data_IF_229022714423
#
_entry.id   IF_229022714423
#
_cell.length_a   1.000
_cell.length_b   1.000
_cell.length_c   1.000
_cell.angle_alpha   90.00
_cell.angle_beta   90.00
_cell.angle_gamma   90.00
#
_symmetry.space_group_name_H-M   'P 1'
#
loop_
_entity.id
_entity.type
_entity.pdbx_description
1 polymer ?
#
# COMPACT_ATOMS: atom_id res chain seq x y z
N UNK A 1 3.06 13.05 23.45
CA UNK A 1 1.69 13.17 23.17
C UNK A 1 0.90 12.42 22.98
N UNK A 2 0.26 12.37 23.79
CA UNK A 2 -1.23 10.99 23.41
C UNK A 2 -2.29 11.90 22.77
N UNK A 3 -2.78 11.63 21.20
CA UNK A 3 -3.69 12.44 20.27
C UNK A 3 -4.53 11.85 21.44
N UNK A 4 -5.44 12.42 21.20
CA UNK A 4 -7.00 11.89 21.18
C UNK A 4 -7.62 10.50 20.33
N UNK A 5 -8.19 9.84 20.88
CA UNK A 5 -9.00 8.74 20.17
C UNK A 5 -9.12 9.61 18.96
N UNK A 6 -9.22 9.55 17.91
CA UNK A 6 -10.10 9.97 16.64
C UNK A 6 -11.41 10.01 16.60
N UNK A 7 -11.71 9.39 17.40
CA UNK A 7 -13.74 9.35 17.86
C UNK A 7 -14.04 10.17 19.24
N UNK A 8 -14.70 11.45 19.03
CA UNK A 8 -15.29 12.43 19.63
C UNK A 8 -16.54 11.88 19.52
N UNK A 9 -17.14 10.60 21.11
CA UNK A 9 -18.37 10.27 21.08
C UNK A 9 -19.00 11.76 21.78
N UNK A 10 -20.09 11.92 21.19
CA UNK A 10 -21.08 13.24 21.63
C UNK A 10 -22.14 11.85 22.06
N UNK A 11 -22.28 11.98 23.82
CA UNK A 11 -23.53 11.32 24.37
C UNK A 11 -24.33 12.29 23.92
N UNK A 12 -25.80 11.94 23.03
CA UNK A 12 -27.04 12.95 23.06
C UNK A 12 -27.81 12.42 24.77
N UNK A 13 -28.85 12.79 24.76
CA UNK A 13 -29.31 12.83 26.14
C UNK A 13 -30.34 11.90 25.89
N UNK A 14 -30.20 10.80 24.90
CA UNK A 14 -31.10 9.85 24.65
C UNK A 14 -30.01 8.37 25.10
N UNK A 15 -28.49 8.44 25.74
CA UNK A 15 -27.96 7.35 25.90
C UNK A 15 -27.69 6.61 24.65
N UNK A 16 -28.15 6.81 23.44
CA UNK A 16 -26.94 6.01 21.91
C UNK A 16 -25.78 7.36 21.64
N UNK A 17 -24.88 6.42 21.92
CA UNK A 17 -23.47 7.22 21.22
C UNK A 17 -23.67 6.99 20.01
N UNK A 18 -24.03 8.69 19.48
CA UNK A 18 -23.37 8.20 17.67
C UNK A 18 -22.29 8.68 18.00
N UNK A 19 -21.49 8.11 17.51
CA UNK A 19 -19.79 8.89 16.72
C UNK A 19 -20.37 9.30 15.36
N UNK A 20 -20.51 10.88 15.41
CA UNK A 20 -20.29 11.61 14.44
C UNK A 20 -19.02 11.45 14.03
N UNK A 21 -18.36 10.62 13.00
CA UNK A 21 -17.76 10.12 12.35
C UNK A 21 -17.36 11.43 11.58
N UNK A 22 -16.38 12.59 12.57
CA UNK A 22 -15.88 13.65 11.71
C UNK A 22 -14.81 13.50 10.47
N UNK A 23 -14.46 13.99 9.16
CA UNK A 23 -13.60 13.65 8.87
C UNK A 23 -12.20 13.59 9.62
N UNK A 24 -11.26 12.99 8.88
CA UNK A 24 -9.94 12.79 10.18
C UNK A 24 -9.18 13.93 9.55
N UNK A 25 -8.20 14.37 10.51
CA UNK A 25 -7.52 15.56 10.20
C UNK A 25 -6.84 15.32 8.43
N UNK A 26 -6.68 14.22 7.86
CA UNK A 26 -5.71 13.92 6.37
C UNK A 26 -7.18 13.32 5.55
N UNK A 27 -8.21 13.19 5.71
CA UNK A 27 -9.10 12.46 4.79
C UNK A 27 -10.39 13.18 5.02
N UNK A 28 -11.28 13.62 4.72
CA UNK A 28 -12.55 14.68 3.95
C UNK A 28 -13.32 13.47 3.56
N UNK A 29 -13.42 12.78 2.96
CA UNK A 29 -14.62 11.22 2.61
C UNK A 29 -15.83 11.33 4.12
N UNK A 30 -16.67 11.65 3.30
CA UNK A 30 -18.30 11.05 3.90
C UNK A 30 -17.96 9.77 4.80
N UNK A 31 -18.77 9.41 5.78
CA UNK A 31 -18.75 8.19 6.12
C UNK A 31 -19.47 7.15 5.29
N UNK A 32 -19.11 6.15 5.19
CA UNK A 32 -19.18 5.04 4.30
C UNK A 32 -18.54 4.96 2.94
N UNK A 33 -17.91 5.99 2.41
CA UNK A 33 -17.61 6.69 1.48
C UNK A 33 -16.61 5.45 0.68
N UNK A 34 -15.46 4.82 1.35
CA UNK A 34 -15.01 4.04 1.20
C UNK A 34 -15.21 2.76 1.12
N UNK A 35 -14.51 2.27 0.22
CA UNK A 35 -14.96 0.16 0.30
C UNK A 35 -14.28 -0.29 1.50
N UNK A 36 -14.61 -1.57 1.53
CA UNK A 36 -13.63 -2.27 2.65
C UNK A 36 -12.01 -2.53 2.21
N UNK A 37 -11.82 -2.63 0.73
CA UNK A 37 -10.42 -3.01 0.09
C UNK A 37 -10.16 -1.44 -0.15
N UNK A 38 -9.05 -1.38 -0.08
CA UNK A 38 -8.53 -0.36 -0.85
C UNK A 38 -6.94 -0.71 -1.42
N UNK A 39 -7.07 -0.26 -2.86
CA UNK A 39 -5.31 -0.45 -3.22
C UNK A 39 -4.80 0.86 -3.36
N UNK A 40 -3.61 1.44 -2.91
CA UNK A 40 -2.80 2.27 -2.32
C UNK A 40 -1.57 2.40 -3.08
N UNK A 41 -1.53 3.42 -4.22
CA UNK A 41 -0.31 3.28 -4.67
C UNK A 41 0.21 4.58 -4.48
N UNK A 42 1.68 4.82 -4.29
CA UNK A 42 2.17 6.10 -3.29
C UNK A 42 1.90 7.76 -4.37
N UNK A 43 1.90 7.68 -5.24
CA UNK A 43 1.44 8.65 -6.16
C UNK A 43 0.09 8.58 -6.86
N UNK A 44 -0.54 10.37 -5.97
CA UNK A 44 -1.62 10.69 -5.92
C UNK A 44 -1.66 10.64 -7.62
N UNK A 45 -1.16 10.92 -8.67
CA UNK A 45 -1.26 10.68 -10.39
C UNK A 45 -2.33 9.39 -10.73
N UNK A 46 -1.06 8.33 -9.63
CA UNK A 46 -1.37 6.77 -10.08
C UNK A 46 -2.57 6.41 -9.79
N UNK A 47 -3.30 7.26 -8.57
CA UNK A 47 -4.41 6.88 -7.76
C UNK A 47 -5.37 7.42 -9.05
N UNK A 48 -5.23 8.45 -9.36
CA UNK A 48 -6.29 9.33 -10.29
C UNK A 48 -6.33 8.18 -11.59
N UNK A 49 -4.53 7.88 -12.29
CA UNK A 49 -4.78 6.60 -13.12
C UNK A 49 -5.78 5.10 -13.12
N UNK A 50 -5.91 4.74 -11.83
CA UNK A 50 -6.38 3.62 -11.79
C UNK A 50 -7.97 4.13 -12.17
N UNK A 51 -8.42 4.82 -10.98
CA UNK A 51 -10.20 5.42 -10.93
C UNK A 51 -10.11 5.47 -12.56
N UNK A 52 -9.50 6.33 -13.51
CA UNK A 52 -10.36 6.62 -14.71
C UNK A 52 -10.09 5.45 -15.57
N UNK A 53 -9.05 4.72 -15.51
CA UNK A 53 -8.60 3.74 -16.26
C UNK A 53 -9.33 2.52 -16.17
N UNK A 54 -9.82 2.08 -15.08
CA UNK A 54 -9.93 0.86 -14.55
C UNK A 54 -10.95 0.85 -13.55
N UNK A 55 -11.73 1.88 -13.30
CA UNK A 55 -13.11 1.74 -12.45
C UNK A 55 -13.88 2.58 -13.50
N UNK A 56 -15.24 1.54 -13.27
CA UNK A 56 -16.81 2.27 -13.69
C UNK A 56 -17.13 3.11 -12.35
N UNK A 57 -18.28 4.45 -13.05
CA UNK A 57 -18.33 5.55 -12.04
C UNK A 57 -17.44 5.91 -10.56
N UNK A 58 -16.24 6.16 -10.61
CA UNK A 58 -15.25 6.07 -9.67
C UNK A 58 -15.20 8.14 -9.91
N UNK A 59 -15.19 7.87 -8.38
CA UNK A 59 -16.15 9.48 -7.87
C UNK A 59 -14.84 9.81 -6.65
N UNK A 60 -13.85 10.65 -6.59
CA UNK A 60 -13.45 11.36 -6.07
C UNK A 60 -13.86 11.54 -4.92
N UNK A 61 -13.63 10.66 -3.12
CA UNK A 61 -13.77 11.00 -2.30
C UNK A 61 -13.25 11.71 -1.42
N UNK A 62 -12.04 11.92 -1.36
CA UNK A 62 -10.96 13.00 -0.89
C UNK A 62 -9.88 13.17 -1.51
N UNK A 63 -9.22 14.68 -1.18
CA UNK A 63 -8.55 15.72 -2.39
C UNK A 63 -7.46 16.42 -1.22
N UNK A 64 -7.38 15.86 -0.01
CA UNK A 64 -6.48 16.68 1.55
C UNK A 64 -4.97 16.92 1.25
N UNK A 65 -4.79 17.88 0.93
CA UNK A 65 -3.02 17.69 1.13
C UNK A 65 -2.40 17.25 -0.39
N UNK A 66 -3.84 17.24 -1.55
CA UNK A 66 -3.48 16.65 -3.12
C UNK A 66 -3.48 15.35 -2.80
N UNK A 67 -3.09 14.22 -1.88
CA UNK A 67 -3.47 13.18 -1.59
C UNK A 67 -5.05 12.31 -1.98
N UNK A 68 -4.97 11.84 -2.89
CA UNK A 68 -6.16 11.17 -3.84
C UNK A 68 -6.67 10.45 -3.70
N UNK A 69 -7.83 10.14 -3.53
CA UNK A 69 -8.62 9.14 -2.93
C UNK A 69 -10.37 9.04 -3.60
N UNK A 70 -10.21 7.76 -4.42
CA UNK A 70 -11.29 7.38 -5.19
C UNK A 70 -11.98 6.24 -4.57
N UNK A 71 -13.31 6.02 -5.21
CA UNK A 71 -14.45 4.97 -5.13
C UNK A 71 -15.36 4.69 -6.40
N UNK A 72 -15.17 3.28 -6.75
CA UNK A 72 -15.86 2.79 -7.96
C UNK A 72 -15.81 1.38 -7.94
N UNK A 73 -16.74 0.98 -9.07
CA UNK A 73 -16.75 -0.19 -9.60
C UNK A 73 -15.54 -0.84 -10.57
N UNK A 74 -14.88 -2.31 -10.03
CA UNK A 74 -14.44 -2.77 -10.51
C UNK A 74 -14.88 -4.49 -10.64
N UNK A 75 -15.60 -4.82 -12.25
CA UNK A 75 -16.05 -5.95 -12.56
C UNK A 75 -17.44 -6.06 -11.59
N UNK A 76 -18.10 -5.51 -11.15
CA UNK A 76 -19.13 -5.26 -10.45
C UNK A 76 -19.18 -5.10 -9.05
N UNK A 77 -18.33 -5.19 -8.42
CA UNK A 77 -17.41 -5.27 -6.96
C UNK A 77 -16.78 -3.70 -6.80
N UNK A 78 -17.57 -3.28 -5.49
CA UNK A 78 -17.03 -2.00 -5.23
C UNK A 78 -15.63 -2.14 -4.32
N UNK A 79 -14.76 -1.27 -5.35
CA UNK A 79 -13.43 -1.32 -4.75
C UNK A 79 -12.94 0.27 -4.53
N UNK A 80 -11.99 0.89 -3.68
CA UNK A 80 -11.47 2.33 -3.43
C UNK A 80 -10.06 2.10 -3.81
N UNK A 81 -9.86 3.49 -3.96
CA UNK A 81 -7.85 3.46 -3.92
C UNK A 81 -7.31 4.82 -3.77
N UNK A 82 -6.44 5.03 -2.65
CA UNK A 82 -5.56 6.53 -2.17
C UNK A 82 -4.35 5.98 -2.11
N UNK A 83 -4.28 7.17 -2.42
CA UNK A 83 -2.54 7.26 -2.40
C UNK A 83 -2.06 7.52 -1.04
N UNK A 84 -0.81 7.26 -0.97
CA UNK A 84 -0.30 6.80 0.81
C UNK A 84 0.50 7.99 0.73
N UNK A 85 1.06 9.08 -0.16
CA UNK A 85 2.20 9.83 -0.36
C UNK A 85 3.78 8.78 -0.29
N UNK A 86 4.48 9.37 -0.04
CA UNK A 86 6.07 8.82 0.23
C UNK A 86 6.65 8.80 1.42
N UNK A 87 7.05 7.62 2.00
CA UNK A 87 7.58 6.96 3.02
C UNK A 87 6.91 6.63 3.99
N UNK A 88 7.07 5.70 4.96
CA UNK A 88 6.47 5.17 6.48
C UNK A 88 5.61 6.60 6.41
N UNK A 89 5.87 7.59 7.54
CA UNK A 89 5.58 8.59 8.20
C UNK A 89 4.10 9.26 7.43
N UNK A 90 4.46 8.99 5.96
CA UNK A 90 3.13 9.89 5.23
C UNK A 90 2.00 8.32 5.40
N UNK A 91 2.62 7.28 4.31
CA UNK A 91 1.81 6.08 4.10
C UNK A 91 1.02 5.51 6.08
N UNK A 92 1.69 5.65 6.79
CA UNK A 92 1.29 5.50 8.64
C UNK A 92 0.18 6.38 8.79
N UNK A 93 -0.48 7.46 8.39
CA UNK A 93 -1.08 8.45 8.70
C UNK A 93 -2.81 7.99 7.91
N UNK A 94 -2.26 7.60 6.49
CA UNK A 94 -3.71 7.28 5.69
C UNK A 94 -3.66 5.90 6.06
N UNK A 95 -3.10 4.82 5.94
CA UNK A 95 -3.32 3.58 6.83
C UNK A 95 -4.06 3.47 7.71
N UNK A 96 -3.65 4.25 8.61
CA UNK A 96 -4.45 4.53 10.17
C UNK A 96 -5.84 5.17 9.95
N UNK A 97 -5.85 6.18 9.40
CA UNK A 97 -7.54 6.37 9.22
C UNK A 97 -8.05 5.99 8.51
N UNK A 98 -7.77 5.06 7.80
CA UNK A 98 -8.72 4.57 6.67
C UNK A 98 -8.77 3.38 7.58
N UNK A 99 -7.97 2.78 8.13
CA UNK A 99 -8.69 1.23 9.30
C UNK A 99 -9.49 1.73 10.48
N UNK A 100 -9.05 2.82 10.81
CA UNK A 100 -9.87 3.29 12.20
C UNK A 100 -11.20 4.10 11.94
N UNK A 101 -11.01 4.97 11.13
CA UNK A 101 -12.54 6.39 10.72
C UNK A 101 -13.48 5.46 9.67
N UNK A 102 -12.72 5.21 8.43
CA UNK A 102 -13.20 4.61 7.19
C UNK A 102 -13.50 3.27 7.07
N UNK A 103 -13.47 2.15 8.03
CA UNK A 103 -14.61 0.86 7.54
C UNK A 103 -13.22 0.52 6.88
N UNK A 104 -12.65 0.30 6.31
CA UNK A 104 -11.26 -0.15 5.70
C UNK A 104 -10.87 -1.38 6.30
N UNK A 105 -10.52 -2.85 5.69
CA UNK A 105 -10.42 -3.96 6.41
C UNK A 105 -9.03 -4.58 5.57
N UNK A 106 -9.00 -3.96 4.55
CA UNK A 106 -7.80 -4.86 3.17
C UNK A 106 -6.99 -3.69 2.75
N UNK A 107 -5.99 -3.77 2.36
CA UNK A 107 -4.93 -2.49 2.40
C UNK A 107 -3.74 -3.28 1.02
N UNK A 108 -4.16 -3.17 -0.08
CA UNK A 108 -3.53 -3.73 -1.15
C UNK A 108 -2.13 -2.48 -1.67
N UNK A 109 -1.03 -2.33 -1.47
CA UNK A 109 0.11 -1.30 -1.99
C UNK A 109 0.22 -2.13 -2.92
N UNK A 110 0.43 -0.77 -4.32
CA UNK A 110 0.26 -1.24 -5.74
C UNK A 110 1.66 -0.39 -6.01
N UNK A 111 2.84 -0.63 -5.57
CA UNK A 111 3.90 0.34 -5.75
C UNK A 111 5.01 0.31 -6.49
N UNK A 112 6.21 0.70 -6.97
CA UNK A 112 7.25 0.22 -7.77
C UNK A 112 8.72 0.28 -6.32
N UNK A 113 9.37 -0.44 -7.45
CA UNK A 113 10.81 -0.56 -6.28
C UNK A 113 11.95 -0.78 -6.99
N UNK A 114 12.80 -0.65 -6.31
CA UNK A 114 14.68 -0.66 -6.98
C UNK A 114 14.87 -2.32 -6.56
N UNK A 115 15.33 -2.42 -7.71
CA UNK A 115 16.27 -3.78 -7.76
C UNK A 115 17.07 -4.37 -6.72
N UNK A 116 17.56 -5.94 -5.55
CA UNK A 116 18.58 -5.53 -5.63
C UNK A 116 19.39 -7.36 -5.78
N UNK A 117 18.55 -8.08 -6.04
CA UNK A 117 18.51 -9.34 -6.25
C UNK A 117 18.99 -9.45 -8.10
N UNK A 118 20.23 -9.42 -8.02
CA UNK A 118 21.02 -9.29 -9.94
C UNK A 118 20.19 -10.47 -10.55
N UNK A 119 19.26 -11.82 -10.18
CA UNK A 119 18.12 -12.11 -11.47
C UNK A 119 17.02 -11.01 -11.41
N UNK A 120 16.35 -10.52 -10.75
CA UNK A 120 15.11 -10.03 -11.17
C UNK A 120 15.28 -8.87 -11.75
N UNK A 121 14.20 -9.35 -13.13
CA UNK A 121 14.31 -8.67 -14.06
C UNK A 121 13.71 -6.90 -13.81
N UNK A 122 13.91 -6.09 -14.88
CA UNK A 122 12.86 -4.66 -14.75
C UNK A 122 11.75 -5.28 -15.22
N UNK A 123 10.77 -4.56 -14.43
CA UNK A 123 9.08 -4.24 -14.85
C UNK A 123 8.50 -5.97 -14.57
N UNK A 124 9.38 -6.75 -13.60
CA UNK A 124 9.27 -8.02 -13.08
C UNK A 124 7.83 -7.41 -11.90
N UNK A 125 7.04 -8.20 -11.56
CA UNK A 125 6.29 -7.83 -10.27
C UNK A 125 6.42 -9.17 -9.21
N UNK A 126 6.90 -8.46 -8.45
CA UNK A 126 6.95 -8.79 -6.63
C UNK A 126 6.02 -8.62 -5.91
N UNK A 127 5.53 -9.87 -5.06
CA UNK A 127 4.53 -9.80 -3.62
C UNK A 127 5.59 -9.75 -2.35
N UNK A 128 5.76 -9.21 -1.61
CA UNK A 128 6.46 -8.72 -0.77
C UNK A 128 5.67 -10.07 0.21
N UNK A 129 6.76 -11.26 0.46
CA UNK A 129 6.66 -12.14 1.98
C UNK A 129 7.04 -11.54 3.07
N UNK A 130 7.73 -10.77 3.16
CA UNK A 130 8.00 -10.14 4.60
C UNK A 130 8.70 -8.51 4.17
N UNK A 131 9.27 -7.45 5.20
CA UNK A 131 9.54 -6.69 5.14
C UNK A 131 10.26 -6.44 6.06
N UNK A 132 11.67 -6.04 5.89
CA UNK A 132 12.87 -5.31 6.79
C UNK A 132 13.11 -3.52 6.89
N UNK A 133 13.25 -3.54 7.57
CA UNK A 133 13.46 -1.45 7.67
C UNK A 133 14.27 -1.46 8.54
N UNK A 134 15.03 -0.11 8.12
CA UNK A 134 15.69 0.70 9.06
C UNK A 134 15.07 1.82 10.25
N UNK A 135 13.77 1.43 9.64
CA UNK A 135 12.91 2.82 10.64
C UNK A 135 12.88 1.91 12.01
N UNK A 136 12.46 2.71 13.00
CA UNK A 136 11.68 2.87 14.32
C UNK A 136 10.30 2.48 14.52
N UNK A 137 9.84 3.12 13.23
CA UNK A 137 8.03 3.03 13.34
C UNK A 137 7.61 1.80 13.61
N UNK A 138 7.65 0.26 13.43
CA UNK A 138 7.42 -0.64 13.88
C UNK A 138 6.84 -0.78 15.04
N UNK A 139 8.43 -0.75 15.75
CA UNK A 139 8.78 -0.63 17.42
C UNK A 139 8.01 0.04 18.22
N UNK A 140 7.67 1.39 17.62
CA UNK A 140 7.22 2.80 17.97
C UNK A 140 5.87 2.24 18.79
N UNK A 141 5.14 1.19 17.19
CA UNK A 141 3.74 1.53 17.09
C UNK A 141 3.43 -0.08 17.90
N UNK A 142 4.22 -0.56 18.26
CA UNK A 142 4.45 -2.11 18.92
C UNK A 142 3.96 -3.44 17.62
N UNK A 143 4.37 -2.88 17.17
CA UNK A 143 4.15 -4.54 15.94
C UNK A 143 5.15 -5.28 16.36
N UNK A 144 4.54 -6.27 15.65
CA UNK A 144 5.55 -7.65 15.82
C UNK A 144 6.80 -7.22 14.98
N UNK A 145 7.76 -8.09 15.09
CA UNK A 145 9.30 -8.40 14.71
C UNK A 145 8.93 -8.71 13.36
N UNK A 146 8.41 -9.91 12.69
CA UNK A 146 7.66 -9.96 11.77
C UNK A 146 6.62 -8.85 11.11
N UNK A 147 7.26 -8.53 10.21
CA UNK A 147 6.71 -7.98 9.41
C UNK A 147 5.93 -8.67 8.13
N UNK A 148 4.61 -8.98 8.18
CA UNK A 148 4.60 -9.95 6.70
C UNK A 148 2.76 -9.37 6.22
N UNK A 149 2.75 -10.39 4.57
CA UNK A 149 0.85 -9.66 4.50
C UNK A 149 0.63 -10.79 5.08
N UNK A 150 -1.08 -10.48 4.73
CA UNK A 150 -2.02 -11.39 5.45
C UNK A 150 -1.70 -12.69 4.12
N UNK A 151 -2.09 -14.00 4.67
CA UNK A 151 -1.64 -15.53 3.86
C UNK A 151 -2.59 -15.38 2.92
N UNK A 152 -3.60 -14.97 3.26
CA UNK A 152 -4.86 -15.01 2.14
C UNK A 152 -4.98 -13.86 1.22
N UNK A 153 -4.42 -13.00 1.12
CA UNK A 153 -4.24 -11.97 0.50
C UNK A 153 -3.21 -12.76 -0.60
N UNK A 154 -1.86 -13.01 -0.18
CA UNK A 154 -1.09 -13.35 -0.73
C UNK A 154 -1.04 -14.71 -1.69
N UNK A 155 -2.08 -15.89 -0.68
CA UNK A 155 -2.55 -17.12 -1.44
C UNK A 155 -3.43 -16.25 -2.69
N UNK A 156 -4.16 -15.39 -2.52
CA UNK A 156 -4.81 -14.96 -3.74
C UNK A 156 -4.15 -14.08 -4.80
N UNK A 157 -3.23 -13.49 -4.80
CA UNK A 157 -2.59 -12.54 -5.63
C UNK A 157 -1.53 -14.00 -6.65
N UNK A 158 -1.51 -15.16 -5.73
CA UNK A 158 -0.55 -16.04 -6.53
C UNK A 158 -1.67 -17.07 -7.36
N UNK A 159 -2.41 -16.95 -6.76
CA UNK A 159 -3.73 -17.85 -7.69
C UNK A 159 -4.33 -16.59 -8.39
N UNK A 160 -4.40 -15.73 -8.81
CA UNK A 160 -4.60 -14.57 -9.60
C UNK A 160 -3.66 -14.59 -10.59
N UNK A 161 -2.60 -14.30 -10.10
CA UNK A 161 -1.21 -14.14 -11.31
C UNK A 161 -1.14 -15.87 -12.01
N UNK A 162 -1.20 -16.78 -11.49
CA UNK A 162 -0.99 -18.35 -12.32
C UNK A 162 -2.28 -17.97 -13.22
N UNK A 163 -3.34 -17.73 -13.18
CA UNK A 163 -5.16 -17.27 -13.81
C UNK A 163 -4.73 -16.70 -15.24
N UNK A 164 -3.84 -15.44 -14.95
CA UNK A 164 -3.79 -14.27 -15.77
C UNK A 164 -2.33 -14.19 -17.06
N UNK A 165 -1.64 -15.20 -15.88
CA UNK A 165 -0.59 -15.71 -16.52
C UNK A 165 0.53 -14.59 -16.40
N UNK A 166 0.58 -14.08 -15.57
CA UNK A 166 1.23 -12.63 -14.76
C UNK A 166 2.60 -13.26 -14.50
N UNK A 167 3.73 -13.16 -14.52
CA UNK A 167 5.23 -13.83 -13.56
C UNK A 167 5.38 -13.01 -12.25
N UNK A 168 4.71 -13.61 -11.41
CA UNK A 168 5.10 -12.99 -9.92
C UNK A 168 6.12 -13.92 -9.28
N UNK A 169 6.82 -13.09 -8.80
CA UNK A 169 7.97 -13.01 -7.77
C UNK A 169 7.35 -13.28 -6.43
N UNK A 170 7.74 -13.92 -5.65
CA UNK A 170 7.59 -13.54 -4.16
C UNK A 170 8.95 -13.40 -3.09
N UNK A 171 9.08 -12.91 -2.13
CA UNK A 171 10.28 -12.84 -1.45
C UNK A 171 10.44 -11.46 -0.32
N UNK A 172 11.48 -11.65 0.39
CA UNK A 172 11.36 -9.87 1.56
C UNK A 172 11.78 -8.71 0.87
N UNK A 173 11.49 -7.73 0.80
CA UNK A 173 11.44 -6.23 0.73
C UNK A 173 12.58 -5.40 1.73
N UNK A 174 13.38 -4.12 1.85
CA UNK A 174 13.20 -3.81 2.65
C UNK A 174 12.79 -2.51 1.94
N UNK A 175 12.60 -1.71 3.36
CA UNK A 175 11.46 -0.81 3.55
C UNK A 175 12.38 0.41 4.36
N UNK A 176 13.01 1.50 3.29
CA UNK A 176 14.04 2.63 3.91
C UNK A 176 13.11 3.53 3.98
N UNK A 177 14.08 4.65 5.17
CA UNK A 177 13.62 5.72 5.62
C UNK A 177 14.37 6.83 4.34
N UNK A 178 15.25 6.56 3.99
CA UNK A 178 16.24 7.09 3.17
C UNK A 178 16.36 6.62 1.51
N UNK A 179 15.53 7.35 0.64
CA UNK A 179 15.98 7.37 -0.67
C UNK A 179 17.39 7.41 -1.51
N UNK A 180 18.37 9.12 -1.01
CA UNK A 180 19.67 8.71 -1.02
C UNK A 180 20.54 8.37 -0.15
N UNK A 181 20.61 7.11 -0.38
CA UNK A 181 21.41 6.41 0.14
C UNK A 181 23.12 6.95 0.26
N UNK A 182 24.07 7.20 1.70
CA UNK A 182 24.85 7.73 1.20
C UNK A 182 26.00 6.48 1.01
N UNK A 183 26.11 5.52 0.67
CA UNK A 183 26.68 4.57 0.08
C UNK A 183 25.97 2.96 -0.09
N UNK A 184 26.76 1.90 -0.41
CA UNK A 184 25.96 1.06 -1.01
C UNK A 184 26.44 0.00 0.30
N UNK A 185 26.50 -0.08 1.53
CA UNK A 185 26.61 -0.74 2.24
C UNK A 185 24.85 -1.47 2.87
N UNK A 186 24.09 -0.83 3.33
CA UNK A 186 22.88 -1.57 2.90
C UNK A 186 22.52 -2.60 1.77
N UNK A 187 22.40 -1.81 0.82
CA UNK A 187 22.33 -2.16 -0.41
C UNK A 187 23.19 -4.37 -0.57
N UNK A 188 24.53 -3.79 -0.13
CA UNK A 188 25.33 -5.22 -0.06
C UNK A 188 24.74 -6.21 0.70
N UNK A 189 24.65 -5.92 2.16
CA UNK A 189 24.07 -6.54 3.18
C UNK A 189 22.83 -6.93 2.72
N UNK A 190 21.68 -6.22 2.39
CA UNK A 190 20.26 -6.48 2.13
C UNK A 190 20.39 -7.63 1.06
N UNK A 191 21.46 -7.75 0.27
CA UNK A 191 21.32 -8.34 -1.20
C UNK A 191 21.81 -9.73 -0.37
N UNK A 192 23.09 -9.72 0.23
CA UNK A 192 23.71 -10.95 0.82
C UNK A 192 22.21 -11.35 1.68
N UNK A 193 21.32 -10.73 2.33
CA UNK A 193 20.22 -11.29 3.29
C UNK A 193 19.40 -12.19 1.85
N UNK A 194 19.05 -12.14 0.94
CA UNK A 194 18.01 -12.39 0.16
C UNK A 194 17.01 -11.55 -0.05
N UNK A 195 16.74 -10.20 -0.25
CA UNK A 195 16.04 -9.46 0.17
C UNK A 195 16.18 -9.06 -1.26
N UNK A 196 14.80 -8.83 -2.03
CA UNK A 196 14.99 -8.54 -3.14
C UNK A 196 14.72 -7.49 -3.65
N UNK A 197 14.36 -6.05 -2.97
CA UNK A 197 14.16 -4.92 -3.53
C UNK A 197 13.98 -3.94 -2.33
N UNK A 198 14.37 -2.53 -3.03
CA UNK A 198 13.70 -1.54 -1.37
C UNK A 198 12.88 -1.02 -2.40
N UNK A 199 12.21 -0.25 -1.05
CA UNK A 199 10.92 0.68 -1.37
C UNK A 199 10.65 1.75 -0.31
N UNK A 200 9.93 1.99 0.13
CA UNK A 200 9.73 2.94 1.47
C UNK A 200 8.09 2.86 2.35
N UNK A 201 7.71 2.25 1.66
CA UNK A 201 6.39 1.80 2.43
C UNK A 201 5.88 0.48 3.05
N UNK A 202 6.41 -0.53 2.60
CA UNK A 202 6.00 -1.94 3.12
C UNK A 202 5.69 -2.46 4.70
N UNK A 203 6.89 -1.96 5.15
CA UNK A 203 6.84 -2.42 6.78
C UNK A 203 5.99 -1.04 7.48
N UNK A 204 5.38 -0.22 7.30
CA UNK A 204 4.38 0.55 8.16
C UNK A 204 2.97 0.02 7.41
N UNK A 205 3.17 -0.51 6.38
CA UNK A 205 2.06 -1.17 5.96
C UNK A 205 1.36 -2.72 6.57
N UNK A 206 2.44 -3.85 6.71
CA UNK A 206 2.60 -4.54 7.80
C UNK A 206 2.11 -4.34 9.15
N UNK A 207 3.16 -3.32 9.72
CA UNK A 207 2.77 -3.14 11.53
C UNK A 207 2.28 -2.17 11.45
N UNK A 208 0.92 -1.48 10.67
CA UNK A 208 0.05 -1.15 11.39
C UNK A 208 -1.15 -2.46 11.25
N UNK A 209 -0.76 -2.93 9.99
CA UNK A 209 -2.24 -4.23 9.41
C UNK A 209 -2.48 -4.73 10.69
N UNK A 210 -0.97 -5.31 11.36
CA UNK A 210 -0.48 -6.43 12.32
C UNK A 210 -1.42 -5.62 13.66
N UNK A 211 -1.06 -4.18 13.89
CA UNK A 211 -2.04 -3.70 15.42
C UNK A 211 -2.80 -3.38 14.94
N UNK A 212 -3.56 -3.03 14.15
CA UNK A 212 -5.11 -2.75 14.17
C UNK A 212 -6.15 -4.23 13.41
N UNK A 213 -5.75 -5.62 13.19
CA UNK A 213 -5.66 -6.45 12.89
C UNK A 213 -6.53 -6.63 12.03
N UNK A 214 -5.91 -5.81 10.60
CA UNK A 214 -6.51 -5.82 9.35
C UNK A 214 -5.63 -6.66 8.23
N UNK A 215 -6.49 -6.60 7.03
CA UNK A 215 -5.29 -7.67 5.97
C UNK A 215 -4.61 -6.52 4.91
N UNK A 216 -3.39 -7.02 5.02
CA UNK A 216 -2.22 -6.27 4.13
C UNK A 216 -1.55 -7.09 2.98
N UNK A 217 -1.37 -6.52 1.96
CA UNK A 217 -0.08 -6.94 0.45
C UNK A 217 0.10 -5.84 0.46
N UNK A 218 1.58 -6.27 -0.49
CA UNK A 218 2.34 -5.48 -0.76
C UNK A 218 2.49 -5.80 -2.52
N UNK A 219 1.95 -5.15 -3.28
CA UNK A 219 2.82 -5.84 -5.04
C UNK A 219 3.32 -4.84 -5.48
N UNK A 220 4.95 -4.82 -6.08
CA UNK A 220 5.67 -4.05 -6.52
C UNK A 220 6.18 -4.38 -7.79
N UNK A 221 6.07 -3.27 -9.05
CA UNK A 221 6.86 -3.35 -10.15
C UNK A 221 8.35 -3.19 -9.40
N UNK A 222 8.85 -3.86 -10.12
CA UNK A 222 10.59 -3.18 -10.65
C UNK A 222 10.83 -2.37 -11.68
N UNK A 223 11.59 -1.12 -11.01
CA UNK A 223 12.07 0.21 -12.54
C UNK A 223 13.22 1.02 -12.45
N UNK A 224 14.05 -0.18 -11.42
CA UNK A 224 14.98 0.77 -11.30
C UNK A 224 16.28 -0.47 -10.48
N UNK A 225 17.40 -1.25 -11.85
CA UNK A 225 18.12 -2.33 -11.49
C UNK A 225 18.99 -2.00 -10.63
N UNK A 226 19.48 -1.29 -9.19
CA UNK A 226 20.26 -1.08 -8.64
C UNK A 226 21.78 -1.78 -8.64
N UNK A 227 22.23 -3.11 -9.27
CA UNK A 227 23.33 -3.69 -9.30
C UNK A 227 23.67 -3.44 -10.58
N UNK A 228 22.96 -3.41 -11.75
CA UNK A 228 23.01 -3.29 -13.31
C UNK A 228 23.07 -1.59 -13.64
N UNK A 229 22.38 -0.59 -12.79
CA UNK A 229 22.38 0.44 -12.85
C UNK A 229 21.27 0.79 -14.13
N UNK A 230 20.31 0.06 -14.42
CA UNK A 230 19.54 -0.39 -15.82
C UNK A 230 18.32 0.51 -15.02
N UNK A 231 17.63 1.47 -15.83
CA UNK A 231 16.23 1.93 -14.98
C UNK A 231 15.07 2.40 -16.30
N UNK A 232 14.30 2.32 -15.96
CA UNK A 232 12.69 2.38 -16.72
C UNK A 232 12.67 4.41 -17.20
N UNK A 233 12.47 4.80 -18.22
CA UNK A 233 12.09 5.86 -17.75
C UNK A 233 10.67 6.57 -17.51
N UNK A 234 10.85 7.99 -17.09
CA UNK A 234 8.94 8.22 -16.33
C UNK A 234 7.85 8.00 -17.36
N UNK A 235 7.65 7.89 -18.76
CA UNK A 235 6.80 7.35 -19.13
C UNK A 235 7.06 5.94 -19.08
N UNK A 236 7.63 4.92 -19.46
CA UNK A 236 7.87 3.86 -19.00
C UNK A 236 7.44 3.31 -18.09
N UNK A 237 8.08 4.14 -16.86
CA UNK A 237 7.29 3.62 -15.51
C UNK A 237 5.48 4.09 -15.14
N UNK A 238 5.24 4.39 -15.99
CA UNK A 238 4.05 5.19 -16.04
C UNK A 238 2.64 3.54 -16.86
N UNK A 239 3.71 3.42 -17.94
CA UNK A 239 2.87 2.42 -18.93
C UNK A 239 2.66 1.01 -18.36
N UNK A 240 4.40 0.42 -17.62
CA UNK A 240 4.24 -0.92 -16.99
C UNK A 240 4.05 -1.20 -15.66
N UNK A 241 3.22 -0.23 -15.02
CA UNK A 241 2.70 -0.67 -14.12
C UNK A 241 1.21 -1.51 -14.08
N UNK A 242 0.71 -1.54 -15.63
CA UNK A 242 -0.71 -1.58 -15.36
C UNK A 242 -1.07 -2.96 -15.09
N UNK A 243 -0.01 -4.03 -15.54
CA UNK A 243 -0.12 -5.25 -15.01
C UNK A 243 -0.11 -5.50 -13.64
N UNK A 244 0.37 -4.79 -12.73
CA UNK A 244 0.43 -5.03 -10.94
C UNK A 244 -0.83 -4.58 -10.72
N UNK A 245 -0.97 -3.15 -11.13
CA UNK A 245 -2.50 -2.47 -11.09
C UNK A 245 -3.73 -3.39 -11.39
N UNK A 246 -3.79 -4.69 -12.32
CA UNK A 246 -4.52 -5.31 -12.62
C UNK A 246 -4.57 -6.09 -12.06
N UNK A 247 -3.51 -7.11 -11.51
CA UNK A 247 -3.32 -7.56 -10.26
C UNK A 247 -4.03 -7.44 -9.20
N UNK A 248 -3.37 -5.86 -8.49
CA UNK A 248 -3.95 -6.04 -7.35
C UNK A 248 -5.32 -5.53 -7.39
N UNK A 249 -6.16 -5.20 -8.38
CA UNK A 249 -7.69 -4.85 -8.65
C UNK A 249 -8.26 -6.55 -8.72
N UNK A 250 -8.09 -7.26 -9.60
CA UNK A 250 -8.39 -8.45 -9.47
C UNK A 250 -8.01 -9.62 -8.26
N UNK A 251 -7.24 -9.54 -7.59
CA UNK A 251 -7.09 -9.85 -6.29
C UNK A 251 -7.45 -8.51 -5.15
N UNK A 252 -8.12 -7.95 -5.34
CA UNK A 252 -9.01 -7.12 -4.46
C UNK A 252 -10.36 -7.54 -4.45
N UNK A 253 -11.10 -8.26 -5.25
CA UNK A 253 -11.99 -8.42 -5.92
C UNK A 253 -12.39 -10.13 -5.72
N UNK A 254 -11.28 -10.62 -5.58
CA UNK A 254 -11.05 -12.11 -5.12
C UNK A 254 -11.40 -13.06 -3.66
N UNK A 255 -11.50 -11.67 -2.87
CA UNK A 255 -11.13 -11.88 -1.42
C UNK A 255 -12.98 -11.99 -0.58
#
# INVERSE_FOLDING_TARGET
MVWPPVCATRADGSGRISVDLMPTPHINAADGAFAETVLMPGDPRRATHIAERFLTNAELVTDVRGTLGYTGTYEGTTVSVMASGMGMPSAAIYITELLRAYGVRRIIRVGTAGVYAPDLALRQIVAATGAVTNSNLPAIIGAPDTLAPSPELLATAERVAEATGVALATGTVFTSDIFYEPNDDARHEHTANGVLAVEMETAALYAIAAVEGAEALTLLTMTDHLVTGEHLSSEERQLTVDEMLELGLRTAIAV
#
